data_IF_005386506595
#
_entry.id   IF_005386506595
#
_cell.length_a   1.000
_cell.length_b   1.000
_cell.length_c   1.000
_cell.angle_alpha   90.00
_cell.angle_beta   90.00
_cell.angle_gamma   90.00
#
_symmetry.space_group_name_H-M   'P 1'
#
loop_
_entity.id
_entity.type
_entity.pdbx_description
1 polymer ?
#
# COMPACT_ATOMS: atom_id res chain seq x y z
N UNK A 1 -11.15 5.90 13.94
CA UNK A 1 -10.22 5.71 14.76
C UNK A 1 -9.22 6.70 15.46
N UNK A 2 -8.96 7.59 14.31
CA UNK A 2 -7.76 8.95 14.94
C UNK A 2 -8.52 10.07 14.76
N UNK A 3 -9.99 10.60 14.85
CA UNK A 3 -10.49 11.59 14.21
C UNK A 3 -10.19 12.59 15.17
N UNK A 4 -10.02 11.71 16.69
CA UNK A 4 -10.26 12.61 17.86
C UNK A 4 -8.63 12.79 18.39
N UNK A 5 -7.56 12.01 17.88
CA UNK A 5 -5.96 11.95 17.94
C UNK A 5 -5.47 13.31 17.62
N UNK A 6 -4.52 14.11 18.20
CA UNK A 6 -3.37 14.82 17.73
C UNK A 6 -2.80 14.04 16.14
N UNK A 7 -2.80 14.73 15.59
CA UNK A 7 -2.09 14.53 14.50
C UNK A 7 -1.07 16.02 13.80
N UNK A 8 -0.27 15.78 14.09
CA UNK A 8 0.72 16.55 13.52
C UNK A 8 2.13 15.56 13.40
N UNK A 9 3.06 15.64 12.60
CA UNK A 9 4.55 15.48 12.13
C UNK A 9 4.46 13.94 11.64
N UNK A 10 4.45 12.15 12.42
CA UNK A 10 4.70 11.56 11.89
C UNK A 10 3.12 10.43 12.16
N UNK A 11 2.97 9.89 11.79
CA UNK A 11 1.37 8.74 12.22
C UNK A 11 1.74 7.52 11.76
N UNK A 12 2.34 6.36 12.15
CA UNK A 12 2.18 5.30 11.96
C UNK A 12 0.88 4.55 12.11
N UNK A 13 0.32 4.06 11.28
CA UNK A 13 -0.71 2.91 11.21
C UNK A 13 -0.22 1.48 11.17
N UNK A 14 0.86 1.32 10.96
CA UNK A 14 1.39 -0.51 10.53
C UNK A 14 2.99 0.05 11.00
N UNK A 15 3.52 -0.72 12.23
CA UNK A 15 4.46 -1.28 12.47
C UNK A 15 5.37 -2.65 12.69
N UNK A 16 5.51 -3.43 11.76
CA UNK A 16 6.31 -4.32 11.68
C UNK A 16 7.61 -4.92 12.95
N UNK A 17 7.70 -3.92 14.15
CA UNK A 17 8.67 -4.15 15.02
C UNK A 17 7.91 -3.94 16.28
N UNK A 18 6.79 -3.74 16.17
CA UNK A 18 5.65 -3.25 17.53
C UNK A 18 5.23 -4.69 17.76
N UNK A 19 4.87 -4.77 19.23
CA UNK A 19 4.43 -6.41 19.74
C UNK A 19 2.95 -6.66 19.02
N UNK A 20 2.25 -5.56 18.56
CA UNK A 20 0.95 -6.24 17.90
C UNK A 20 0.47 -5.51 16.37
N UNK A 21 1.93 -6.13 15.42
CA UNK A 21 1.58 -5.29 14.18
C UNK A 21 0.52 -4.71 13.49
N UNK A 22 -0.57 -5.58 13.47
CA UNK A 22 -1.83 -5.94 13.08
C UNK A 22 -2.93 -5.71 13.97
N UNK A 23 -2.58 -5.33 15.16
CA UNK A 23 -3.65 -4.34 16.27
C UNK A 23 -4.92 -4.01 15.79
N UNK A 24 -4.85 -2.80 14.37
CA UNK A 24 -6.35 -2.30 13.61
C UNK A 24 -6.07 -2.86 12.44
N UNK A 25 -5.75 -3.86 11.90
CA UNK A 25 -6.11 -4.63 10.59
C UNK A 25 -6.71 -6.26 10.56
N UNK A 26 -7.72 -5.80 9.93
CA UNK A 26 -7.62 -7.31 9.50
C UNK A 26 -6.88 -8.12 8.47
N UNK A 27 -6.88 -9.36 8.22
CA UNK A 27 -6.16 -10.32 7.54
C UNK A 27 -7.07 -11.10 6.92
N UNK A 28 -7.00 -11.52 5.69
CA UNK A 28 -7.69 -12.34 4.38
C UNK A 28 -6.32 -13.50 3.60
N UNK A 29 -6.54 -14.43 4.24
CA UNK A 29 -5.49 -15.39 3.76
C UNK A 29 -5.91 -17.00 2.92
N UNK A 30 -5.82 -16.79 1.89
CA UNK A 30 -6.09 -18.31 1.07
C UNK A 30 -4.83 -18.55 0.24
N UNK A 31 -4.36 -19.99 0.66
CA UNK A 31 -2.83 -20.35 -0.51
C UNK A 31 -2.24 -19.10 -0.09
N UNK A 32 -1.74 -19.05 0.87
CA UNK A 32 -1.01 -17.83 1.39
C UNK A 32 -0.55 -17.66 2.70
N UNK A 33 0.53 -16.94 2.96
CA UNK A 33 0.65 -16.50 4.69
C UNK A 33 1.28 -15.02 4.91
N UNK A 34 0.67 -14.71 6.43
CA UNK A 34 1.24 -13.14 6.71
C UNK A 34 2.26 -13.76 7.77
N UNK A 35 3.68 -13.74 7.98
CA UNK A 35 4.21 -13.61 8.75
C UNK A 35 5.55 -12.12 9.01
N UNK A 36 5.83 -11.99 10.30
CA UNK A 36 6.92 -11.42 10.77
C UNK A 36 8.26 -12.35 10.82
N UNK A 37 9.36 -11.91 9.49
CA UNK A 37 10.33 -12.43 9.57
C UNK A 37 11.62 -11.00 9.86
N UNK A 38 12.52 -11.90 9.87
CA UNK A 38 14.04 -10.63 9.76
C UNK A 38 14.42 -10.32 8.27
N UNK A 39 14.35 -9.68 7.69
CA UNK A 39 15.05 -9.08 6.76
C UNK A 39 16.46 -8.82 6.45
N UNK A 40 16.93 -9.64 5.59
CA UNK A 40 18.77 -9.73 5.18
C UNK A 40 19.48 -8.46 5.07
N UNK A 41 18.86 -7.32 4.21
CA UNK A 41 19.09 -6.53 3.48
C UNK A 41 19.27 -5.33 4.82
N UNK A 42 17.83 -5.24 5.65
CA UNK A 42 18.00 -4.17 6.86
C UNK A 42 18.06 -4.95 7.99
N UNK A 43 18.74 -6.11 8.13
CA UNK A 43 18.72 -6.63 9.48
C UNK A 43 17.48 -6.62 10.20
N UNK A 44 16.19 -6.27 10.07
CA UNK A 44 15.10 -6.14 11.06
C UNK A 44 14.02 -7.06 10.74
N UNK A 45 13.13 -6.76 11.72
CA UNK A 45 11.74 -7.81 11.26
C UNK A 45 10.86 -6.50 10.16
N UNK A 46 10.08 -7.39 9.56
CA UNK A 46 9.66 -6.90 8.23
C UNK A 46 8.45 -8.05 8.69
N UNK A 47 7.06 -7.13 8.32
CA UNK A 47 5.65 -8.16 7.88
C UNK A 47 5.82 -8.38 6.59
N UNK A 48 5.95 -9.74 6.20
CA UNK A 48 5.79 -10.46 4.89
C UNK A 48 4.26 -11.30 4.70
N UNK A 49 3.71 -10.30 3.30
CA UNK A 49 2.52 -11.23 3.08
C UNK A 49 2.85 -11.57 1.36
N UNK A 50 2.17 -12.87 1.44
CA UNK A 50 3.12 -13.85 -0.11
C UNK A 50 1.14 -14.64 -0.06
N UNK A 51 0.75 -14.19 -1.26
CA UNK A 51 -0.37 -15.51 -1.59
C UNK A 51 0.09 -15.68 -3.13
N UNK A 52 -0.76 -16.88 -3.47
CA UNK A 52 -0.55 -17.42 -5.37
C UNK A 52 -1.79 -16.50 -5.52
N UNK A 53 -3.26 -16.00 -4.97
CA UNK A 53 -3.86 -14.68 -5.87
C UNK A 53 -3.48 -13.48 -4.97
N UNK A 54 -3.07 -12.20 -5.44
CA UNK A 54 -3.26 -10.97 -4.61
C UNK A 54 -4.94 -11.02 -4.42
N UNK A 55 -5.68 -11.03 -4.72
CA UNK A 55 -7.48 -11.03 -4.64
C UNK A 55 -7.90 -11.30 -3.57
N UNK A 56 -7.16 -12.51 -2.82
CA UNK A 56 -7.13 -13.59 -1.70
C UNK A 56 -6.25 -14.01 -0.85
N UNK A 57 -5.08 -12.66 -0.43
CA UNK A 57 -4.25 -12.78 0.23
C UNK A 57 -3.82 -11.07 1.02
N UNK A 58 -4.40 -10.25 1.36
CA UNK A 58 -4.54 -8.91 1.94
C UNK A 58 -4.71 -9.13 3.48
N UNK A 59 -4.08 -7.54 3.58
CA UNK A 59 -4.70 -6.96 5.06
C UNK A 59 -5.31 -5.82 4.67
N UNK A 60 -6.37 -5.33 5.66
CA UNK A 60 -7.18 -4.24 5.69
C UNK A 60 -7.54 -3.29 6.94
N UNK A 61 -7.24 -2.25 6.54
CA UNK A 61 -7.37 -1.40 7.51
C UNK A 61 -8.54 -0.04 7.37
N UNK A 62 -9.47 0.18 8.54
CA UNK A 62 -9.14 -0.75 9.67
C UNK A 62 -10.26 -2.30 9.71
N UNK A 63 -9.82 -2.63 10.75
CA UNK A 63 -10.48 -4.29 11.02
C UNK A 63 -11.83 -4.06 10.66
N UNK A 64 -12.62 -3.34 11.22
CA UNK A 64 -14.25 -3.47 11.27
C UNK A 64 -14.14 -2.41 10.13
N UNK A 65 -15.03 -3.41 8.80
CA UNK A 65 -15.36 -2.51 7.54
C UNK A 65 -15.97 -1.15 7.65
N UNK A 66 -17.05 -1.56 8.80
CA UNK A 66 -17.72 -0.20 9.39
C UNK A 66 -17.33 1.17 9.81
N UNK A 67 -15.80 1.04 10.79
CA UNK A 67 -14.74 1.84 10.80
C UNK A 67 -14.35 2.89 9.89
N UNK A 68 -14.05 3.85 10.31
CA UNK A 68 -12.80 4.54 9.17
C UNK A 68 -11.87 5.08 10.22
N UNK A 69 -11.06 5.04 9.63
CA UNK A 69 -8.99 5.69 10.38
C UNK A 69 -9.65 7.45 10.60
N UNK A 70 -10.08 8.14 10.01
CA UNK A 70 -10.17 9.59 9.83
C UNK A 70 -8.61 10.45 10.07
N UNK A 71 -7.98 9.55 9.32
CA UNK A 71 -6.54 10.54 8.88
C UNK A 71 -5.81 12.04 8.44
N UNK A 72 -6.05 12.96 8.19
CA UNK A 72 -6.01 14.14 7.39
C UNK A 72 -4.47 14.73 7.23
N UNK A 73 -3.54 13.52 7.58
CA UNK A 73 -2.45 14.11 7.09
C UNK A 73 -2.04 13.94 5.53
N UNK A 74 -1.42 14.46 4.79
CA UNK A 74 -1.87 15.09 3.22
C UNK A 74 -0.52 13.67 2.62
N UNK A 75 0.16 13.38 3.17
CA UNK A 75 1.16 12.69 2.44
C UNK A 75 1.24 11.29 3.29
N UNK A 76 0.85 10.12 2.55
CA UNK A 76 0.96 8.65 2.57
C UNK A 76 2.63 7.98 2.10
N UNK A 77 3.66 7.80 3.14
CA UNK A 77 4.01 6.82 3.07
C UNK A 77 4.34 5.89 3.56
N UNK A 78 4.21 4.49 2.36
CA UNK A 78 4.73 3.20 2.22
C UNK A 78 6.05 2.56 2.36
N UNK A 79 6.72 2.04 2.77
CA UNK A 79 8.28 1.38 2.81
C UNK A 79 7.33 -0.42 2.50
N UNK A 80 8.56 -1.04 1.46
CA UNK A 80 7.67 -2.16 0.62
C UNK A 80 9.00 -2.48 -0.41
N UNK A 81 9.43 -3.37 0.08
CA UNK A 81 10.39 -4.09 -0.51
C UNK A 81 9.77 -4.95 -1.80
N UNK A 82 10.34 -4.59 -3.13
CA UNK A 82 10.36 -5.12 -4.41
C UNK A 82 10.54 -6.67 -4.31
N UNK A 83 9.46 -7.76 -4.26
CA UNK A 83 9.97 -9.32 -3.96
C UNK A 83 9.85 -9.17 -5.44
N UNK A 84 9.80 -9.06 -6.51
CA UNK A 84 9.36 -9.45 -8.16
C UNK A 84 8.66 -9.65 -8.64
N UNK A 85 7.38 -9.83 -7.71
CA UNK A 85 5.70 -10.11 -7.79
C UNK A 85 4.94 -9.15 -7.89
N UNK A 86 3.65 -9.98 -8.21
CA UNK A 86 3.07 -9.10 -8.78
C UNK A 86 2.00 -8.44 -6.80
N UNK A 87 2.27 -7.32 -7.24
CA UNK A 87 1.78 -6.46 -6.04
C UNK A 87 0.87 -5.63 -6.56
N UNK A 88 -0.42 -5.29 -5.37
CA UNK A 88 -1.34 -3.75 -4.95
C UNK A 88 -1.20 -3.37 -4.24
N UNK A 89 -2.22 -2.14 -3.61
CA UNK A 89 -2.62 -1.00 -2.65
C UNK A 89 -3.48 -0.50 -3.11
N UNK A 90 -4.25 -0.48 -2.04
CA UNK A 90 -5.51 0.64 -2.71
C UNK A 90 -5.32 1.37 -0.94
N UNK A 91 -6.24 2.42 -1.52
CA UNK A 91 -6.32 3.78 -0.30
C UNK A 91 -7.91 4.05 -0.82
N UNK A 92 -8.76 4.19 0.30
CA UNK A 92 -10.45 4.97 0.05
C UNK A 92 -10.16 6.23 1.10
N UNK A 93 -10.33 7.42 0.19
CA UNK A 93 -9.95 9.22 0.50
C UNK A 93 -11.64 9.50 0.54
N UNK A 94 -11.80 10.30 1.67
CA UNK A 94 -13.32 11.52 1.90
C UNK A 94 -12.96 12.46 1.23
N UNK A 95 -13.21 13.73 0.12
CA UNK A 95 -13.74 14.36 -0.37
C UNK A 95 -14.01 15.14 -0.14
N UNK A 96 -14.01 16.58 -0.16
CA UNK A 96 -15.24 18.05 0.58
C UNK A 96 -16.66 17.72 -0.45
N UNK A 97 -16.93 16.73 -0.95
CA UNK A 97 -18.72 16.32 -1.14
C UNK A 97 -18.62 15.00 -0.55
N UNK A 98 -17.74 14.61 0.54
CA UNK A 98 -18.50 13.75 0.94
C UNK A 98 -18.36 12.41 0.45
N UNK A 99 -18.09 12.41 -0.60
CA UNK A 99 -17.79 10.94 -1.81
C UNK A 99 -16.82 10.36 -1.48
N UNK A 100 -16.83 8.87 -1.38
CA UNK A 100 -15.59 7.96 -0.81
C UNK A 100 -14.89 7.53 -2.26
N UNK A 101 -13.59 8.09 -2.72
CA UNK A 101 -13.11 7.51 -3.75
C UNK A 101 -11.82 6.77 -3.59
N UNK A 102 -11.48 5.85 -4.07
CA UNK A 102 -10.45 4.51 -4.12
C UNK A 102 -9.57 4.69 -5.14
N UNK A 103 -8.19 4.96 -4.56
CA UNK A 103 -7.17 4.58 -5.51
C UNK A 103 -6.54 3.25 -5.31
N UNK A 104 -6.10 3.26 -6.53
CA UNK A 104 -5.60 1.91 -6.69
C UNK A 104 -4.06 1.95 -7.20
N UNK A 105 -2.92 1.70 -6.66
CA UNK A 105 -1.78 1.48 -7.30
C UNK A 105 -1.19 -0.10 -7.65
N UNK A 106 -0.40 -0.43 -8.65
CA UNK A 106 -0.45 -1.56 -8.83
C UNK A 106 0.40 -2.20 -10.01
N UNK A 107 1.47 -3.06 -9.90
CA UNK A 107 2.33 -3.35 -10.51
C UNK A 107 1.99 -4.36 -11.96
N UNK A 108 0.58 -4.55 -12.13
CA UNK A 108 1.04 -5.54 -12.92
C UNK A 108 -0.47 -5.34 -14.09
N UNK A 109 -0.72 -4.11 -13.82
CA UNK A 109 -2.11 -3.49 -14.75
C UNK A 109 -0.98 -2.30 -15.88
N UNK A 110 -1.17 -2.56 -16.98
CA UNK A 110 -1.24 -1.23 -17.87
C UNK A 110 -2.29 -0.72 -18.03
N UNK A 111 -2.28 0.29 -18.14
CA UNK A 111 -3.62 1.31 -18.56
C UNK A 111 -3.13 2.25 -19.38
N UNK A 112 -3.74 2.55 -20.70
CA UNK A 112 -3.45 3.56 -21.65
C UNK A 112 -5.00 3.80 -21.84
N UNK A 113 -5.69 4.47 -20.92
CA UNK A 113 -7.20 5.07 -20.75
C UNK A 113 -7.19 5.99 -19.48
N UNK A 114 -8.37 7.38 -19.32
CA UNK A 114 -8.15 7.62 -18.26
C UNK A 114 -9.23 7.42 -17.58
N UNK A 115 -8.90 6.58 -16.32
CA UNK A 115 -9.43 6.51 -15.40
C UNK A 115 -8.52 5.92 -14.22
N UNK A 116 -8.35 7.46 -13.07
CA UNK A 116 -8.31 7.39 -11.90
C UNK A 116 -7.12 6.50 -10.98
N UNK A 117 -6.31 5.58 -11.91
CA UNK A 117 -5.46 4.95 -11.37
C UNK A 117 -3.70 5.35 -11.37
N UNK A 118 -3.02 5.30 -10.22
CA UNK A 118 -2.14 5.92 -9.89
C UNK A 118 -1.28 4.37 -10.17
N UNK A 119 0.12 4.93 -11.06
CA UNK A 119 1.55 3.84 -11.20
C UNK A 119 1.84 4.16 -10.14
N UNK A 120 2.98 3.34 -9.38
CA UNK A 120 3.52 3.38 -8.44
C UNK A 120 4.96 3.55 -9.48
N UNK A 121 5.34 5.07 -9.88
CA UNK A 121 6.65 4.69 -10.68
C UNK A 121 7.75 4.28 -9.66
N UNK A 122 8.23 2.63 -10.04
CA UNK A 122 9.49 1.97 -9.68
C UNK A 122 11.25 2.55 -9.34
N UNK A 123 11.43 3.48 -8.54
CA UNK A 123 12.94 3.19 -8.56
C UNK A 123 13.86 2.40 -8.76
N UNK A 124 14.10 2.24 -10.10
CA UNK A 124 15.27 1.66 -10.22
C UNK A 124 16.49 2.17 -9.42
N UNK A 125 17.51 1.29 -8.48
CA UNK A 125 18.75 1.63 -8.26
C UNK A 125 20.10 1.97 -9.08
N UNK A 126 19.47 1.96 -10.29
CA UNK A 126 19.85 2.47 -11.67
C UNK A 126 20.12 3.65 -11.96
N UNK A 127 20.58 4.94 -11.70
CA UNK A 127 20.06 6.39 -11.79
C UNK A 127 20.30 6.82 -13.05
N UNK A 128 19.32 6.32 -13.88
CA UNK A 128 18.95 6.36 -15.27
C UNK A 128 17.63 6.81 -14.90
N UNK A 129 17.02 8.30 -14.64
CA UNK A 129 16.11 8.46 -14.57
C UNK A 129 15.37 8.93 -15.93
N UNK A 130 14.73 9.09 -16.37
CA UNK A 130 13.35 9.62 -17.52
C UNK A 130 14.00 9.21 -18.72
N UNK A 131 13.88 8.23 -19.42
CA UNK A 131 13.57 8.15 -21.20
C UNK A 131 12.15 7.90 -21.29
N UNK A 132 11.53 9.18 -21.68
CA UNK A 132 9.97 9.31 -22.58
C UNK A 132 10.21 8.48 -23.67
N UNK A 133 9.90 7.00 -24.14
CA UNK A 133 9.83 6.51 -25.22
C UNK A 133 8.70 7.31 -26.00
N UNK A 134 8.61 8.42 -26.67
CA UNK A 134 7.74 8.72 -27.69
C UNK A 134 7.30 7.28 -28.75
N UNK A 135 6.34 7.20 -28.37
CA UNK A 135 5.54 5.67 -29.93
C UNK A 135 5.34 6.95 -30.60
N UNK A 136 5.82 7.01 -31.84
CA UNK A 136 6.00 7.20 -33.05
C UNK A 136 4.78 6.50 -33.69
N UNK A 137 3.41 6.65 -34.24
CA UNK A 137 2.36 5.80 -35.08
C UNK A 137 2.64 6.40 -36.34
N UNK A 138 3.00 5.01 -36.95
CA UNK A 138 2.83 4.86 -38.35
C UNK A 138 1.51 4.22 -38.38
#
# INVERSE_FOLDING_TARGET
MFKNTFQSGFLSILYSLGSKPLQIWDKEVVNGHVKRLQDEDIQSNVLEIVGSNIQSTYITCPADPSATLGIKLPFLVVIVKNLKKYFTFEIQVLDDKNVRRRFRASNFQVCCHSSETIYLHHATEDGRGLESNSVESS
#
